data_IF_570367115553
#
_entry.id   IF_570367115553
#
_cell.length_a   1.000
_cell.length_b   1.000
_cell.length_c   1.000
_cell.angle_alpha   90.00
_cell.angle_beta   90.00
_cell.angle_gamma   90.00
#
_symmetry.space_group_name_H-M   'P 1'
#
loop_
_entity.id
_entity.type
_entity.pdbx_description
1 polymer ?
#
# COMPACT_ATOMS: atom_id res chain seq x y z
N UNK A 1 12.63 -10.19 -6.27
CA UNK A 1 12.83 -10.81 -4.71
C UNK A 1 11.22 -11.13 -4.39
N UNK A 2 11.14 -11.87 -3.90
CA UNK A 2 10.04 -13.06 -3.35
C UNK A 2 9.51 -12.12 -2.18
N UNK A 3 7.95 -12.12 -1.85
CA UNK A 3 7.46 -11.08 -0.26
C UNK A 3 7.24 -12.43 0.26
N UNK A 4 7.31 -12.30 1.75
CA UNK A 4 6.81 -13.26 2.40
C UNK A 4 5.58 -13.49 2.41
N UNK A 5 4.98 -14.57 2.68
CA UNK A 5 3.15 -15.07 2.99
C UNK A 5 3.16 -14.41 3.91
N UNK A 6 1.98 -13.10 4.00
CA UNK A 6 0.85 -13.02 4.61
C UNK A 6 -0.16 -11.95 4.16
N UNK A 7 -0.37 -12.36 2.84
CA UNK A 7 -1.02 -12.23 1.97
C UNK A 7 -2.21 -13.07 1.32
N UNK A 8 -2.91 -13.38 2.39
CA UNK A 8 -3.83 -14.68 2.32
C UNK A 8 -5.38 -13.92 1.93
N UNK A 9 -5.56 -12.79 1.61
CA UNK A 9 -6.76 -12.13 1.56
C UNK A 9 -7.12 -12.37 0.03
N UNK A 10 -6.19 -11.39 -0.81
CA UNK A 10 -6.33 -10.72 -2.13
C UNK A 10 -6.55 -11.68 -3.22
N UNK A 11 -6.68 -13.19 -2.98
CA UNK A 11 -6.69 -13.98 -4.33
C UNK A 11 -5.86 -14.07 -5.20
N UNK A 12 -4.62 -13.76 -4.58
CA UNK A 12 -3.11 -13.19 -5.66
C UNK A 12 -2.13 -14.32 -5.05
N UNK A 13 -2.11 -15.69 -5.62
CA UNK A 13 -1.49 -16.84 -5.01
C UNK A 13 0.61 -16.51 -4.49
N UNK A 14 1.11 -17.56 -3.71
CA UNK A 14 2.23 -17.14 -2.98
C UNK A 14 3.14 -16.83 -4.36
N UNK A 15 3.55 -16.53 -5.49
CA UNK A 15 4.52 -16.82 -6.31
C UNK A 15 4.08 -15.25 -6.89
N UNK A 16 3.02 -13.78 -6.42
CA UNK A 16 2.76 -12.99 -7.63
C UNK A 16 4.16 -11.86 -7.59
N UNK A 17 5.14 -11.32 -8.53
CA UNK A 17 5.68 -10.71 -8.40
C UNK A 17 5.02 -9.46 -9.18
N UNK A 18 5.33 -8.21 -8.00
CA UNK A 18 5.44 -6.68 -8.61
C UNK A 18 6.42 -6.42 -8.87
N UNK A 19 6.40 -5.75 -11.03
CA UNK A 19 7.67 -4.54 -10.92
C UNK A 19 7.22 -3.21 -10.69
N UNK A 20 8.24 -2.69 -9.07
CA UNK A 20 8.13 -1.56 -8.50
C UNK A 20 8.54 -0.52 -10.00
N UNK A 21 9.27 -0.87 -11.02
CA UNK A 21 9.20 0.56 -12.09
C UNK A 21 7.72 0.29 -12.91
N UNK A 22 7.01 -0.59 -13.07
CA UNK A 22 5.58 0.06 -13.57
C UNK A 22 4.47 0.68 -12.29
N UNK A 23 4.05 1.56 -12.36
CA UNK A 23 3.14 2.30 -11.82
C UNK A 23 1.94 2.40 -11.19
N UNK A 24 1.59 0.95 -11.85
CA UNK A 24 -0.01 0.29 -12.11
C UNK A 24 0.22 -0.67 -10.94
N UNK A 25 1.52 -1.33 -10.87
CA UNK A 25 1.82 -2.42 -10.62
C UNK A 25 2.19 -2.02 -8.77
N UNK A 26 2.89 -1.22 -8.79
CA UNK A 26 3.21 -0.45 -7.82
C UNK A 26 1.81 0.49 -6.99
N UNK A 27 0.59 1.20 -7.62
CA UNK A 27 -0.23 1.28 -7.03
C UNK A 27 -0.97 0.19 -6.20
N UNK A 28 -0.94 -1.07 -7.05
CA UNK A 28 -1.67 -2.35 -7.10
C UNK A 28 -0.75 -2.76 -5.19
N UNK A 29 0.48 -2.69 -5.49
CA UNK A 29 1.10 -3.43 -3.81
C UNK A 29 0.75 -2.44 -3.10
N UNK A 30 0.99 -0.89 -2.96
CA UNK A 30 0.70 -0.24 -1.86
C UNK A 30 -0.80 0.19 -1.28
N UNK A 31 -1.82 -0.65 -2.40
CA UNK A 31 -3.26 -0.69 -1.88
C UNK A 31 -3.35 -2.09 -0.85
N UNK A 32 -3.02 -3.16 -1.47
CA UNK A 32 -2.86 -4.28 -1.01
C UNK A 32 -2.12 -3.94 0.75
N UNK A 33 -0.43 -3.76 0.17
CA UNK A 33 -0.62 -3.33 2.08
C UNK A 33 -0.65 -2.60 2.61
N UNK A 34 -1.03 -1.46 2.42
CA UNK A 34 -1.40 -0.48 3.48
C UNK A 34 -2.99 -1.41 3.95
N UNK A 35 -4.10 -2.09 3.13
CA UNK A 35 -5.00 -2.32 3.77
C UNK A 35 -4.80 -4.15 4.19
N UNK A 36 -4.11 -4.82 3.58
CA UNK A 36 -4.21 -6.15 4.30
C UNK A 36 -2.52 -6.71 4.86
N UNK A 37 -1.49 -5.45 4.16
CA UNK A 37 -0.20 -5.91 5.17
C UNK A 37 0.11 -5.96 6.33
N UNK A 38 1.48 -6.65 6.75
CA UNK A 38 1.91 -6.33 8.10
C UNK A 38 2.62 -5.14 8.37
N UNK A 39 3.19 -5.12 9.76
CA UNK A 39 4.23 -3.46 10.02
C UNK A 39 5.38 -3.84 8.93
N UNK A 40 6.14 -5.17 9.10
CA UNK A 40 7.08 -5.76 8.31
C UNK A 40 6.97 -5.41 6.52
N UNK A 41 5.39 -5.93 6.28
CA UNK A 41 5.23 -5.30 4.47
C UNK A 41 5.28 -3.69 4.38
N UNK A 42 4.77 -3.32 5.30
CA UNK A 42 4.67 -1.73 5.41
C UNK A 42 6.33 -1.44 5.23
N UNK A 43 6.89 -1.75 6.24
CA UNK A 43 8.79 -1.28 6.42
C UNK A 43 9.66 -1.49 5.11
N UNK A 44 8.92 -2.72 4.62
CA UNK A 44 9.54 -3.16 3.12
C UNK A 44 9.22 -2.46 1.80
N UNK A 45 8.27 -2.14 1.81
CA UNK A 45 7.97 -2.22 0.08
C UNK A 45 7.17 -0.32 0.22
N UNK A 46 6.84 0.17 0.91
CA UNK A 46 6.51 1.54 1.21
C UNK A 46 7.20 2.50 1.60
N UNK A 47 7.73 3.18 0.30
CA UNK A 47 8.52 4.11 0.47
C UNK A 47 7.15 5.52 0.76
N UNK A 48 7.85 6.75 1.65
CA UNK A 48 7.07 7.45 2.06
C UNK A 48 6.67 8.53 0.88
N UNK A 49 8.04 8.44 -0.05
CA UNK A 49 7.83 9.76 -1.40
C UNK A 49 6.95 9.23 -2.26
N UNK A 50 7.06 7.78 -2.45
CA UNK A 50 6.30 6.88 -3.24
C UNK A 50 5.13 7.62 -2.77
N UNK A 51 4.73 6.95 -1.37
CA UNK A 51 3.22 7.26 -0.80
C UNK A 51 2.47 8.16 -0.90
N UNK A 52 3.30 9.35 -0.81
CA UNK A 52 2.93 10.66 -0.75
C UNK A 52 2.41 11.02 -2.70
N UNK A 53 3.12 10.14 -3.42
CA UNK A 53 2.81 11.27 -4.68
C UNK A 53 2.04 10.28 -5.39
N UNK A 54 1.65 9.20 -4.79
CA UNK A 54 0.44 7.94 -5.22
C UNK A 54 -0.66 8.67 -4.56
N UNK A 55 -0.67 9.00 -3.59
CA UNK A 55 -1.84 8.84 -2.48
C UNK A 55 -3.23 9.69 -2.88
N UNK A 56 -3.00 10.26 -4.10
CA UNK A 56 -4.54 10.69 -5.04
C UNK A 56 -4.85 9.71 -6.08
N UNK A 57 -4.23 8.39 -6.13
CA UNK A 57 -4.66 7.57 -7.19
C UNK A 57 -4.20 6.16 -6.06
N UNK A 58 -4.44 6.30 -4.90
CA UNK A 58 -4.47 4.79 -4.38
C UNK A 58 -6.19 4.63 -3.88
N UNK A 59 -6.88 3.54 -4.22
CA UNK A 59 -7.94 3.20 -4.19
C UNK A 59 -8.04 2.69 -2.52
N UNK A 60 -8.25 3.15 -1.14
CA UNK A 60 -8.41 2.41 0.15
C UNK A 60 -9.34 3.06 0.68
N UNK A 61 -9.70 2.12 1.44
CA UNK A 61 -10.93 2.25 2.28
C UNK A 61 -10.61 3.62 3.24
N UNK A 62 -12.08 4.50 3.53
CA UNK A 62 -12.10 5.32 4.29
C UNK A 62 -11.12 5.38 5.53
N UNK A 63 -11.33 3.96 6.32
CA UNK A 63 -10.66 4.10 7.43
C UNK A 63 -9.09 4.06 7.58
N UNK A 64 -8.68 2.98 6.62
CA UNK A 64 -7.23 3.56 5.91
C UNK A 64 -6.56 4.93 5.69
N UNK A 65 -7.39 5.47 5.14
CA UNK A 65 -6.98 6.68 4.53
C UNK A 65 -6.59 7.94 5.95
N UNK A 66 -8.26 7.47 6.90
CA UNK A 66 -7.90 8.62 7.96
C UNK A 66 -6.16 7.92 8.91
N UNK A 67 -6.29 6.85 8.98
CA UNK A 67 -5.03 6.25 9.51
C UNK A 67 -3.90 6.86 9.24
N UNK A 68 -3.75 6.72 7.94
CA UNK A 68 -2.48 7.07 7.17
C UNK A 68 -1.98 8.60 6.53
N UNK A 69 -3.37 9.35 6.60
CA UNK A 69 -2.93 10.80 6.88
C UNK A 69 -2.43 11.81 7.49
N UNK A 70 -2.47 11.36 8.64
CA UNK A 70 -1.42 12.60 9.71
C UNK A 70 0.18 12.23 9.72
N UNK A 71 -0.04 10.96 9.00
CA UNK A 71 1.90 10.44 8.85
C UNK A 71 2.21 10.89 7.68
N UNK A 72 1.26 11.36 6.42
CA UNK A 72 1.74 11.68 5.33
C UNK A 72 1.92 13.76 5.25
N UNK A 73 1.16 14.14 6.90
CA UNK A 73 1.14 15.33 6.64
C UNK A 73 -0.10 16.03 6.13
N UNK A 74 -0.93 14.98 5.54
CA UNK A 74 -2.34 15.45 4.90
C UNK A 74 -3.27 15.85 5.95
N UNK A 75 -4.24 16.64 6.13
CA UNK A 75 -5.38 16.60 6.75
C UNK A 75 -6.17 15.53 6.31
N UNK A 76 -6.69 14.25 7.98
CA UNK A 76 -7.57 13.33 7.59
C UNK A 76 -8.81 14.24 6.30
N UNK A 77 -9.73 13.21 5.32
CA UNK A 77 -10.57 13.70 4.97
C UNK A 77 -11.59 13.72 5.89
N UNK A 78 -12.12 15.16 5.76
CA UNK A 78 -13.45 15.58 6.46
C UNK A 78 -14.62 14.68 6.62
N UNK A 79 -15.03 14.16 7.33
CA UNK A 79 -16.21 12.99 7.82
C UNK A 79 -17.64 13.78 7.04
#
# INVERSE_FOLDING_TARGET
MRLPLSVYSSGLGPDRVFDLADERERIELYQIVLTDGTEDDVCRYIDRHELQRLWPRLWLPDHVRAAWAPHLGLAAPSR
#
